data_IF_325885724282
#
_entry.id   IF_325885724282
#
_cell.length_a   1.000
_cell.length_b   1.000
_cell.length_c   1.000
_cell.angle_alpha   90.00
_cell.angle_beta   90.00
_cell.angle_gamma   90.00
#
_symmetry.space_group_name_H-M   'P 1'
#
loop_
_entity.id
_entity.type
_entity.pdbx_description
1 polymer ?
#
# COMPACT_ATOMS: atom_id res chain seq x y z
N UNK A 1 1.08 9.12 36.11
CA UNK A 1 1.42 8.54 34.73
C UNK A 1 3.04 9.04 34.88
N UNK A 2 3.49 8.08 34.44
CA UNK A 2 5.06 8.23 34.36
C UNK A 2 5.43 8.70 32.46
N UNK A 3 4.97 10.03 32.68
CA UNK A 3 5.36 11.36 30.97
C UNK A 3 4.38 10.78 29.98
N UNK A 4 4.71 11.39 28.90
CA UNK A 4 4.00 11.39 28.31
C UNK A 4 4.55 10.09 26.90
N UNK A 5 3.67 9.30 26.84
CA UNK A 5 4.12 7.80 26.09
C UNK A 5 4.37 8.17 24.43
N UNK A 6 4.85 9.42 23.69
CA UNK A 6 5.14 9.69 22.97
C UNK A 6 6.73 9.85 22.84
N UNK A 7 7.37 9.28 21.67
CA UNK A 7 8.53 9.14 21.17
C UNK A 7 8.77 10.32 19.76
N UNK A 8 9.60 11.09 19.55
CA UNK A 8 10.06 11.98 18.60
C UNK A 8 11.31 11.05 18.21
N UNK A 9 11.68 10.76 16.88
CA UNK A 9 12.65 10.03 16.30
C UNK A 9 12.58 10.53 14.65
N UNK A 10 13.77 10.71 14.53
CA UNK A 10 14.04 11.29 12.93
C UNK A 10 12.97 11.99 11.90
N UNK A 11 12.60 12.73 12.91
CA UNK A 11 11.69 13.86 12.47
C UNK A 11 10.03 13.11 12.17
N UNK A 12 9.84 12.10 13.05
CA UNK A 12 8.53 11.59 13.25
C UNK A 12 8.05 11.07 14.64
N UNK A 13 6.80 11.37 15.11
CA UNK A 13 6.54 11.38 16.26
C UNK A 13 5.58 10.06 16.07
N UNK A 14 5.79 9.47 17.02
CA UNK A 14 5.02 8.07 17.50
C UNK A 14 4.23 8.10 19.04
N UNK A 15 2.80 8.05 18.97
CA UNK A 15 2.27 8.43 20.06
C UNK A 15 1.39 6.59 20.28
N UNK A 16 2.22 6.00 21.85
CA UNK A 16 1.78 5.10 22.06
C UNK A 16 0.72 5.31 23.33
N UNK A 17 0.21 6.70 23.71
CA UNK A 17 -0.65 6.62 24.60
C UNK A 17 -1.80 5.93 25.06
N UNK A 18 -2.35 5.64 23.62
CA UNK A 18 -3.41 4.88 23.63
C UNK A 18 -3.06 3.08 23.81
N UNK A 19 -2.34 3.06 23.42
CA UNK A 19 -1.64 1.52 23.91
C UNK A 19 -1.41 1.63 25.09
N UNK A 20 -0.83 2.52 26.23
CA UNK A 20 -0.42 2.64 27.17
C UNK A 20 -1.62 2.64 27.83
N UNK A 21 -2.96 3.04 27.63
CA UNK A 21 -3.88 3.00 28.27
C UNK A 21 -5.09 2.06 28.01
N UNK A 22 -4.77 1.27 27.24
CA UNK A 22 -5.85 -0.01 26.85
C UNK A 22 -5.23 -1.00 27.19
N UNK A 23 -3.70 -1.60 26.92
CA UNK A 23 -2.83 -2.66 27.31
C UNK A 23 -3.50 -3.16 29.02
N UNK A 24 -3.12 -2.41 30.15
CA UNK A 24 -3.34 -2.51 31.34
C UNK A 24 -4.74 -3.13 31.27
N UNK A 25 -5.83 -2.54 30.64
CA UNK A 25 -7.44 -2.84 30.99
C UNK A 25 -7.59 -4.13 30.43
N UNK A 26 -7.16 -4.17 29.31
CA UNK A 26 -7.13 -5.62 29.00
C UNK A 26 -6.54 -7.04 29.04
N UNK A 27 -5.65 -6.28 30.41
CA UNK A 27 -4.69 -7.39 30.99
C UNK A 27 -3.57 -7.94 30.13
N UNK A 28 -3.19 -7.85 29.59
CA UNK A 28 -2.17 -7.97 28.01
C UNK A 28 -0.78 -7.83 28.82
N UNK A 29 0.32 -8.92 29.04
CA UNK A 29 1.04 -9.18 29.66
C UNK A 29 2.66 -9.21 28.40
N UNK A 30 2.14 -9.16 27.14
CA UNK A 30 3.29 -8.85 26.05
C UNK A 30 2.50 -8.16 24.89
N UNK A 31 3.54 -7.33 24.05
CA UNK A 31 3.20 -6.68 22.97
C UNK A 31 3.94 -7.06 21.64
N UNK A 32 3.09 -7.55 20.60
CA UNK A 32 4.56 -7.39 19.28
C UNK A 32 4.16 -6.13 18.47
N UNK A 33 5.68 -5.66 18.62
CA UNK A 33 6.13 -4.79 17.84
C UNK A 33 6.34 -4.38 16.61
N UNK A 34 5.98 -4.25 15.31
CA UNK A 34 6.31 -4.62 14.10
C UNK A 34 6.07 -2.70 13.21
N UNK A 35 6.53 -2.97 12.43
CA UNK A 35 6.67 -1.39 11.39
C UNK A 35 7.13 -2.20 9.71
N UNK A 36 6.60 -1.06 9.08
CA UNK A 36 7.55 -1.06 7.79
C UNK A 36 8.72 -0.76 8.08
N UNK A 37 9.32 -1.04 7.15
CA UNK A 37 10.85 -1.36 6.69
C UNK A 37 11.80 0.06 7.07
N UNK A 38 11.42 1.49 6.64
CA UNK A 38 11.62 2.52 6.75
C UNK A 38 11.86 2.44 8.21
N UNK A 39 11.56 2.24 9.06
CA UNK A 39 11.03 1.92 10.55
C UNK A 39 11.47 1.17 11.58
N UNK A 40 12.42 0.15 10.82
CA UNK A 40 12.97 -1.49 11.06
C UNK A 40 14.00 -0.95 12.09
N UNK A 41 15.05 0.45 11.80
CA UNK A 41 15.94 0.64 12.89
C UNK A 41 15.65 1.49 13.96
N UNK A 42 14.46 1.86 13.54
CA UNK A 42 13.75 3.02 15.13
C UNK A 42 13.09 1.75 16.55
N UNK A 43 13.19 0.43 15.69
CA UNK A 43 12.48 -0.68 16.39
C UNK A 43 12.49 -0.94 18.04
N UNK A 44 13.79 -0.87 17.99
CA UNK A 44 15.02 -0.80 19.53
C UNK A 44 14.17 0.26 20.45
N UNK A 45 14.64 1.54 20.03
CA UNK A 45 14.48 2.57 20.27
C UNK A 45 12.46 2.87 21.18
N UNK A 46 11.95 2.54 19.85
CA UNK A 46 10.23 2.55 20.32
C UNK A 46 10.04 1.09 21.29
N UNK A 47 10.51 -0.06 21.15
CA UNK A 47 10.20 -0.60 22.41
C UNK A 47 10.73 -0.70 24.16
N UNK A 48 12.28 -0.14 23.75
CA UNK A 48 12.50 0.65 25.29
C UNK A 48 11.39 1.60 25.60
N UNK A 49 10.94 2.82 24.92
CA UNK A 49 10.12 3.45 25.46
C UNK A 49 8.76 2.95 25.48
N UNK A 50 8.35 2.04 24.86
CA UNK A 50 6.74 1.38 25.12
C UNK A 50 6.70 0.42 26.24
N UNK A 51 7.95 -0.27 26.86
CA UNK A 51 8.11 -0.95 27.90
C UNK A 51 8.73 -0.05 29.33
N UNK A 52 9.09 1.19 29.29
CA UNK A 52 9.04 2.08 30.02
C UNK A 52 7.43 2.77 30.54
N UNK A 53 6.71 2.44 29.42
CA UNK A 53 5.11 3.23 29.62
C UNK A 53 4.47 2.28 29.89
N UNK A 54 5.19 1.05 30.01
CA UNK A 54 4.28 -0.36 30.33
C UNK A 54 4.64 -1.18 31.27
N UNK A 55 4.46 -1.14 32.94
CA UNK A 55 5.12 -2.06 33.74
C UNK A 55 4.48 -3.37 33.97
N UNK A 56 5.50 -4.12 33.66
CA UNK A 56 5.18 -5.51 33.61
C UNK A 56 4.97 -6.02 32.19
N UNK A 57 5.32 -5.29 31.19
CA UNK A 57 4.68 -6.35 29.63
C UNK A 57 5.62 -6.53 28.98
N UNK A 58 5.90 -7.39 28.44
CA UNK A 58 6.99 -7.91 27.67
C UNK A 58 7.06 -7.25 25.99
N UNK A 59 8.01 -6.72 25.99
CA UNK A 59 7.85 -5.98 24.32
C UNK A 59 8.86 -6.62 23.18
N UNK A 60 8.01 -7.14 22.20
CA UNK A 60 8.82 -8.49 21.79
C UNK A 60 9.01 -7.76 19.72
N UNK A 61 10.34 -7.13 19.37
CA UNK A 61 10.36 -6.77 18.26
C UNK A 61 10.19 -7.90 17.22
N UNK A 62 9.39 -7.32 16.06
CA UNK A 62 9.28 -8.75 14.81
C UNK A 62 10.16 -7.49 13.76
N UNK A 63 11.38 -8.28 13.53
CA UNK A 63 12.56 -7.70 12.47
C UNK A 63 12.20 -7.96 11.08
N UNK A 64 11.31 -8.85 10.50
CA UNK A 64 10.19 -8.77 9.36
C UNK A 64 9.83 -7.47 9.41
N UNK A 65 9.67 -7.11 8.36
CA UNK A 65 8.69 -5.64 7.68
C UNK A 65 7.47 -6.07 7.44
N UNK A 66 6.31 -5.29 7.78
CA UNK A 66 5.20 -4.71 7.38
C UNK A 66 5.06 -4.05 6.35
N UNK A 67 4.06 -4.62 5.12
CA UNK A 67 4.47 -3.26 4.07
C UNK A 67 2.93 -2.71 3.98
N UNK A 68 1.89 -3.03 5.29
CA UNK A 68 0.98 -1.98 5.15
C UNK A 68 0.21 -2.88 6.23
N UNK A 69 -1.52 -2.31 6.60
CA UNK A 69 -2.66 -3.36 7.34
C UNK A 69 -2.80 -4.37 6.64
N UNK A 70 -2.50 -4.83 5.62
CA UNK A 70 -2.90 -6.39 4.46
C UNK A 70 -1.77 -7.24 4.97
N UNK A 71 -0.89 -6.91 5.47
CA UNK A 71 0.46 -7.90 6.24
C UNK A 71 0.36 -7.81 7.64
N UNK A 72 -0.67 -7.87 8.85
CA UNK A 72 -0.42 -7.96 9.52
C UNK A 72 0.09 -9.34 10.17
N UNK A 73 0.72 -9.07 11.65
CA UNK A 73 1.26 -10.65 12.29
C UNK A 73 0.29 -10.78 12.89
N UNK A 74 -0.68 -11.30 12.64
CA UNK A 74 -1.65 -11.96 13.18
C UNK A 74 -1.55 -13.40 13.62
N UNK A 75 -0.73 -14.14 12.66
CA UNK A 75 -0.21 -15.15 13.71
C UNK A 75 0.85 -15.20 15.12
N UNK A 76 1.35 -14.18 15.10
CA UNK A 76 2.05 -14.12 16.68
C UNK A 76 0.64 -14.10 17.25
N UNK A 77 -0.14 -13.33 17.78
CA UNK A 77 -1.37 -13.69 18.44
C UNK A 77 -1.99 -14.76 18.87
N UNK A 78 -1.76 -15.74 17.91
CA UNK A 78 -2.08 -17.09 18.03
C UNK A 78 -0.72 -17.99 18.60
N UNK A 79 0.75 -17.62 18.55
CA UNK A 79 1.80 -18.41 18.46
C UNK A 79 1.92 -17.67 20.21
N UNK A 80 1.85 -16.63 20.58
CA UNK A 80 2.49 -16.06 21.81
C UNK A 80 1.17 -16.14 23.13
N UNK A 81 -0.11 -16.81 22.16
CA UNK A 81 -1.32 -17.00 23.01
C UNK A 81 -2.81 -15.91 23.41
N UNK A 82 -3.42 -15.92 24.43
CA UNK A 82 -4.30 -15.19 24.71
C UNK A 82 -3.60 -13.31 25.34
N UNK A 83 -2.91 -13.49 25.84
CA UNK A 83 -2.07 -12.38 26.90
C UNK A 83 -1.44 -11.12 26.10
N UNK A 84 -1.35 -11.59 24.35
CA UNK A 84 -0.47 -10.92 23.39
C UNK A 84 -1.39 -9.77 22.61
N UNK A 85 -0.85 -8.50 22.80
CA UNK A 85 -1.46 -7.66 21.72
C UNK A 85 -0.11 -7.69 20.60
N UNK A 86 -0.46 -6.48 19.21
CA UNK A 86 0.29 -6.37 18.47
C UNK A 86 0.17 -4.63 18.22
N UNK A 87 1.40 -4.31 18.31
CA UNK A 87 1.69 -3.03 17.98
C UNK A 87 2.17 -2.69 16.68
N UNK A 88 1.38 -1.52 16.06
CA UNK A 88 0.95 -1.74 14.68
C UNK A 88 1.85 -0.23 14.31
N UNK A 89 3.25 -0.06 13.58
CA UNK A 89 3.42 1.09 13.42
C UNK A 89 3.50 1.32 11.99
N UNK A 90 3.18 3.05 11.93
CA UNK A 90 3.11 3.50 10.03
C UNK A 90 2.23 3.22 9.33
N UNK A 91 0.99 2.54 9.21
CA UNK A 91 -0.35 1.96 8.32
C UNK A 91 -1.73 2.63 9.57
N UNK A 92 -2.70 3.25 8.59
CA UNK A 92 -3.99 3.33 9.09
C UNK A 92 -5.09 2.86 8.22
N UNK A 93 -4.87 3.04 7.28
CA UNK A 93 -5.93 2.93 6.37
C UNK A 93 -5.64 1.73 4.90
N UNK A 94 -6.95 0.38 5.15
CA UNK A 94 -7.07 -0.30 4.23
C UNK A 94 -8.31 -0.60 3.63
N UNK A 95 -8.68 -0.23 2.54
CA UNK A 95 -10.16 -0.65 1.98
C UNK A 95 -10.53 -2.26 2.05
N UNK A 96 -9.75 -3.21 2.37
CA UNK A 96 -10.26 -3.98 2.21
C UNK A 96 -10.05 -5.42 2.83
N UNK A 97 -10.92 -6.38 2.95
CA UNK A 97 -10.86 -7.05 4.09
C UNK A 97 -9.30 -8.01 4.66
N UNK A 98 -9.49 -8.19 5.58
CA UNK A 98 -8.54 -8.94 6.40
C UNK A 98 -9.21 -10.31 6.54
N UNK A 99 -8.31 -11.34 6.27
CA UNK A 99 -8.51 -12.76 6.45
C UNK A 99 -7.87 -13.53 6.96
N UNK A 100 -8.55 -13.86 8.54
CA UNK A 100 -7.65 -14.67 9.07
C UNK A 100 -8.89 -15.56 10.12
N UNK A 101 -7.91 -16.63 10.64
CA UNK A 101 -9.10 -17.98 10.90
C UNK A 101 -10.20 -18.17 10.22
N UNK A 102 -9.58 -18.41 9.03
CA UNK A 102 -10.61 -18.80 7.83
C UNK A 102 -11.80 -17.95 7.91
N UNK A 103 -12.37 -16.80 8.12
CA UNK A 103 -12.77 -15.89 7.99
C UNK A 103 -12.20 -14.54 7.00
N UNK A 104 -12.75 -13.62 6.72
CA UNK A 104 -12.33 -12.68 5.84
C UNK A 104 -13.45 -11.77 6.37
N UNK A 105 -12.84 -10.42 6.72
CA UNK A 105 -13.61 -9.10 7.60
C UNK A 105 -13.51 -8.16 7.16
N UNK A 106 -14.28 -6.76 7.25
CA UNK A 106 -13.46 -5.47 7.56
C UNK A 106 -12.30 -4.93 9.18
N UNK A 107 -11.85 -4.29 9.33
CA UNK A 107 -11.33 -3.68 10.04
C UNK A 107 -12.47 -2.96 10.95
N UNK A 108 -12.55 -2.84 12.46
CA UNK A 108 -11.78 -3.55 13.24
C UNK A 108 -12.15 -5.11 13.45
N UNK A 109 -13.19 -5.90 13.57
CA UNK A 109 -14.01 -6.67 13.55
C UNK A 109 -13.31 -8.18 13.34
N UNK A 110 -12.60 -8.20 11.98
CA UNK A 110 -11.44 -9.14 11.71
C UNK A 110 -10.63 -9.90 12.37
N UNK A 111 -9.93 -8.43 13.08
CA UNK A 111 -8.65 -8.75 13.88
C UNK A 111 -8.14 -8.43 15.20
N UNK A 112 -10.02 -8.45 15.75
CA UNK A 112 -9.95 -7.93 16.97
C UNK A 112 -9.45 -6.89 17.68
N UNK A 113 -10.07 -6.65 19.54
CA UNK A 113 -9.37 -5.00 19.72
C UNK A 113 -8.17 -5.34 20.03
N UNK A 114 -6.73 -6.50 20.00
CA UNK A 114 -5.96 -6.67 20.33
C UNK A 114 -4.71 -5.93 19.51
N UNK A 115 -5.12 -5.60 18.82
CA UNK A 115 -4.13 -4.82 17.38
C UNK A 115 -4.56 -3.45 17.69
N UNK A 116 -3.05 -2.37 18.02
CA UNK A 116 -2.80 -1.63 18.16
C UNK A 116 -2.34 -0.65 17.09
N UNK A 117 -2.90 0.36 16.23
CA UNK A 117 -2.40 1.32 15.29
C UNK A 117 -1.41 2.38 15.79
N UNK A 118 -0.18 2.52 15.66
CA UNK A 118 0.40 3.49 15.85
C UNK A 118 0.98 4.43 14.92
N UNK A 119 0.39 5.44 14.16
CA UNK A 119 1.01 5.88 13.54
C UNK A 119 2.61 6.76 12.98
N UNK A 120 3.37 6.90 12.66
CA UNK A 120 4.75 7.54 12.40
C UNK A 120 4.32 9.00 11.45
N UNK A 121 3.81 9.98 12.47
CA UNK A 121 3.40 11.20 11.95
C UNK A 121 4.29 12.23 11.30
N UNK A 122 5.19 12.14 10.28
CA UNK A 122 5.74 13.22 10.13
C UNK A 122 5.89 14.61 10.60
N UNK A 123 6.42 15.09 11.19
CA UNK A 123 6.51 16.50 11.82
C UNK A 123 6.84 17.70 10.84
N UNK A 124 8.00 17.14 9.62
CA UNK A 124 8.46 18.13 8.89
C UNK A 124 7.48 18.58 7.48
N UNK A 125 8.20 19.47 6.37
CA UNK A 125 8.07 19.33 5.04
C UNK A 125 7.75 20.98 5.12
N UNK A 126 8.00 21.56 3.49
CA UNK A 126 7.72 22.94 3.75
C UNK A 126 6.78 22.98 2.56
N UNK A 127 5.41 23.02 3.62
CA UNK A 127 4.56 23.25 3.10
C UNK A 127 4.15 25.10 1.82
N UNK A 128 5.27 25.47 1.98
CA UNK A 128 5.26 26.58 0.99
C UNK A 128 5.59 26.38 0.09
N UNK A 129 6.91 25.92 -0.05
CA UNK A 129 7.59 24.91 -1.59
C UNK A 129 6.96 24.17 -1.98
N UNK A 130 6.16 23.36 -1.64
CA UNK A 130 5.32 22.14 -1.96
C UNK A 130 3.86 23.09 -3.01
N UNK A 131 3.12 23.98 -2.14
CA UNK A 131 2.15 24.47 -2.71
C UNK A 131 2.68 25.50 -4.17
N UNK A 132 4.09 26.27 -3.84
CA UNK A 132 4.55 26.76 -4.99
C UNK A 132 5.05 26.04 -6.21
N UNK A 133 5.03 24.67 -5.56
CA UNK A 133 6.28 23.77 -6.88
C UNK A 133 4.38 23.15 -7.71
N UNK A 134 3.13 22.68 -7.01
CA UNK A 134 2.07 22.60 -7.41
C UNK A 134 1.27 23.72 -8.06
N UNK A 135 1.59 24.84 -7.47
CA UNK A 135 1.28 26.15 -9.00
C UNK A 135 1.95 26.25 -10.06
N UNK A 136 3.49 26.03 -10.25
CA UNK A 136 3.85 26.19 -11.39
C UNK A 136 3.83 24.67 -12.42
N UNK A 137 2.93 24.09 -12.07
CA UNK A 137 2.26 22.68 -13.03
C UNK A 137 0.90 22.41 -12.74
N UNK A 138 0.38 22.65 -12.08
CA UNK A 138 -1.25 22.90 -12.39
C UNK A 138 -2.18 23.47 -13.11
N UNK A 139 -3.07 23.75 -13.57
CA UNK A 139 -3.70 24.80 -14.24
C UNK A 139 -4.04 25.56 -12.85
N UNK A 140 -4.25 26.42 -13.41
CA UNK A 140 -4.59 28.07 -12.27
C UNK A 140 -5.83 27.98 -12.08
N UNK A 141 -6.58 28.12 -11.23
CA UNK A 141 -7.79 28.06 -10.58
C UNK A 141 -8.38 26.74 -10.73
N UNK A 142 -7.66 25.55 -11.16
CA UNK A 142 -8.32 24.32 -11.24
C UNK A 142 -8.67 23.15 -9.59
N UNK A 143 -9.41 22.12 -10.36
CA UNK A 143 -9.92 21.71 -9.18
C UNK A 143 -8.54 20.40 -9.23
N UNK A 144 -8.30 20.51 -7.63
CA UNK A 144 -7.65 19.55 -7.26
C UNK A 144 -7.65 18.58 -6.26
N UNK A 145 -7.15 17.26 -6.41
CA UNK A 145 -7.18 15.79 -5.41
C UNK A 145 -5.90 15.25 -4.92
N UNK A 146 -5.72 15.99 -3.48
CA UNK A 146 -4.38 15.78 -2.90
C UNK A 146 -4.75 14.46 -2.33
N UNK A 147 -3.99 13.10 -2.83
CA UNK A 147 -3.19 12.28 -2.22
C UNK A 147 -2.05 12.27 -1.18
N UNK A 148 -2.41 10.84 0.12
CA UNK A 148 -0.78 10.96 1.08
C UNK A 148 -0.59 9.27 1.47
N UNK A 149 0.37 9.25 1.38
CA UNK A 149 0.73 8.42 2.50
C UNK A 149 0.66 8.49 3.68
N UNK A 150 0.43 7.65 4.64
CA UNK A 150 -0.14 7.51 6.25
C UNK A 150 0.51 8.84 7.37
N UNK A 151 1.48 8.80 7.24
CA UNK A 151 2.78 9.41 7.78
C UNK A 151 3.30 10.96 7.51
N UNK A 152 2.11 11.36 6.51
CA UNK A 152 2.15 12.64 5.32
C UNK A 152 0.68 13.38 5.45
N UNK A 153 -0.09 12.66 6.20
CA UNK A 153 -1.57 13.13 6.40
C UNK A 153 -1.38 14.12 7.36
N UNK A 154 -0.91 14.82 8.04
CA UNK A 154 -0.97 16.45 8.60
C UNK A 154 -0.33 17.58 7.44
N UNK A 155 0.70 16.96 7.01
CA UNK A 155 1.38 17.38 5.57
C UNK A 155 0.49 17.85 4.62
N UNK A 156 -0.16 16.86 4.31
CA UNK A 156 -1.27 17.04 2.92
C UNK A 156 -2.39 17.77 3.13
N UNK A 157 -2.69 18.02 4.40
CA UNK A 157 -4.27 18.79 4.88
C UNK A 157 -3.49 19.85 5.00
N UNK A 158 -2.60 20.48 5.33
CA UNK A 158 -1.46 21.63 5.52
C UNK A 158 -1.83 22.66 4.15
N UNK A 159 -1.09 21.43 2.97
CA UNK A 159 -0.81 21.62 1.62
C UNK A 159 -2.46 22.29 0.93
N UNK A 160 -3.03 20.95 1.41
CA UNK A 160 -4.50 21.55 0.48
C UNK A 160 -5.08 23.14 0.88
N UNK A 161 -4.95 23.36 2.35
CA UNK A 161 -5.28 24.67 2.80
C UNK A 161 -4.58 25.36 2.29
N UNK A 162 -3.56 25.67 2.03
CA UNK A 162 -2.83 26.74 1.18
C UNK A 162 -2.82 26.87 -0.39
N UNK A 163 -3.27 25.81 -0.84
CA UNK A 163 -3.69 26.01 -2.09
C UNK A 163 -5.41 26.17 -2.53
N UNK A 164 -6.21 26.31 -1.41
CA UNK A 164 -7.37 26.57 -2.00
C UNK A 164 -7.47 28.39 -0.94
N UNK A 165 -6.17 29.10 -0.03
CA UNK A 165 -5.83 30.32 -0.04
C UNK A 165 -5.35 30.80 -1.33
N UNK A 166 -4.50 29.95 -2.11
CA UNK A 166 -4.12 30.15 -3.47
C UNK A 166 -4.95 30.24 -4.14
N UNK A 167 -6.48 30.09 -4.37
CA UNK A 167 -7.30 29.86 -5.53
C UNK A 167 -7.63 28.85 -5.75
N UNK A 168 -7.25 27.96 -5.45
CA UNK A 168 -7.29 26.21 -5.96
C UNK A 168 -8.62 26.04 -5.37
N UNK A 169 -9.32 24.74 -6.19
CA UNK A 169 -10.67 24.38 -5.95
C UNK A 169 -10.18 22.98 -5.21
N UNK A 170 -10.18 22.46 -3.61
CA UNK A 170 -9.58 20.70 -3.31
C UNK A 170 -10.73 19.85 -3.09
N UNK A 171 -10.83 19.05 -4.30
CA UNK A 171 -12.14 18.24 -4.08
C UNK A 171 -12.18 17.54 -2.95
N UNK A 172 -10.62 17.06 -2.53
CA UNK A 172 -10.62 15.76 -1.64
C UNK A 172 -9.60 16.10 -1.10
N UNK A 173 -8.76 15.20 0.12
CA UNK A 173 -7.80 15.17 0.94
C UNK A 173 -7.67 13.75 1.14
N UNK A 174 -7.33 12.86 0.20
CA UNK A 174 -7.49 11.17 1.00
C UNK A 174 -6.24 10.28 1.00
N UNK A 175 -6.19 9.79 1.57
CA UNK A 175 -5.39 8.85 1.57
C UNK A 175 -5.25 7.60 0.55
N UNK A 176 -4.02 7.35 0.08
CA UNK A 176 -3.31 6.40 -0.70
C UNK A 176 -2.65 5.61 -0.39
N UNK A 177 -3.15 4.17 -0.99
CA UNK A 177 -2.65 2.86 -0.48
C UNK A 177 -1.86 2.34 -2.04
N UNK A 178 -1.04 1.50 -2.18
CA UNK A 178 -0.74 1.14 -3.38
C UNK A 178 -1.12 0.08 -4.17
N UNK A 179 -2.77 -0.26 -3.96
CA UNK A 179 -3.54 -1.30 -4.45
C UNK A 179 -4.70 -0.63 -4.47
N UNK A 180 -5.77 0.63 -3.50
CA UNK A 180 -6.40 1.16 -3.73
C UNK A 180 -6.49 2.78 -3.99
N UNK A 181 -7.46 3.04 -5.57
CA UNK A 181 -7.47 4.42 -6.11
C UNK A 181 -8.53 4.71 -6.19
N UNK A 182 -9.99 4.09 -6.20
CA UNK A 182 -10.91 4.41 -6.18
C UNK A 182 -11.71 5.51 -5.38
N UNK A 183 -11.03 6.08 -4.13
CA UNK A 183 -11.20 6.84 -3.26
C UNK A 183 -10.71 8.29 -4.41
N UNK A 184 -10.06 8.35 -5.54
CA UNK A 184 -9.16 9.31 -5.95
C UNK A 184 -10.00 9.48 -7.19
N UNK A 185 -10.18 7.97 -8.10
CA UNK A 185 -10.90 8.26 -9.36
C UNK A 185 -11.81 8.35 -9.65
N UNK A 186 -13.25 8.54 -8.35
CA UNK A 186 -14.17 9.06 -8.50
C UNK A 186 -14.51 10.91 -8.55
N UNK A 187 -13.11 11.16 -8.58
CA UNK A 187 -13.39 12.99 -8.98
C UNK A 187 -12.34 13.24 -10.15
N UNK A 188 -12.80 12.59 -11.32
CA UNK A 188 -12.79 12.64 -12.94
C UNK A 188 -12.76 13.81 -13.36
N UNK A 189 -13.30 15.03 -12.77
CA UNK A 189 -13.38 16.36 -12.86
C UNK A 189 -11.98 16.70 -12.07
N UNK A 190 -11.43 16.14 -11.74
CA UNK A 190 -10.15 16.95 -11.12
C UNK A 190 -9.01 17.50 -12.31
N UNK A 191 -8.14 18.88 -12.63
CA UNK A 191 -7.18 19.25 -13.21
C UNK A 191 -5.72 18.75 -13.23
N UNK A 192 -5.70 18.37 -11.67
CA UNK A 192 -4.48 17.47 -11.14
C UNK A 192 -4.53 16.84 -10.05
N UNK A 193 -4.28 15.93 -9.94
CA UNK A 193 -3.80 15.04 -8.36
C UNK A 193 -2.16 15.02 -8.16
N UNK A 194 -2.42 15.73 -6.90
CA UNK A 194 -1.21 15.64 -6.18
C UNK A 194 -0.56 14.66 -5.33
N UNK A 195 0.17 13.88 -5.15
CA UNK A 195 0.48 12.71 -4.27
C UNK A 195 1.96 13.12 -3.29
N UNK A 196 1.53 13.66 -2.33
CA UNK A 196 2.38 13.93 -0.90
C UNK A 196 3.20 12.41 -0.90
N UNK A 197 4.02 12.07 -0.77
CA UNK A 197 4.74 10.84 -0.53
C UNK A 197 6.45 11.16 -1.35
N UNK A 198 7.21 10.59 -0.16
CA UNK A 198 8.66 10.54 -0.16
C UNK A 198 9.33 9.84 -1.44
N UNK A 199 8.50 9.36 -2.30
CA UNK A 199 8.71 7.82 -3.30
C UNK A 199 7.94 8.13 -4.64
N UNK A 200 8.39 7.35 -5.60
CA UNK A 200 7.47 7.75 -6.38
C UNK A 200 6.46 6.46 -6.97
N UNK A 201 6.58 5.68 -5.65
CA UNK A 201 5.51 4.20 -5.56
C UNK A 201 4.04 5.06 -6.29
N UNK A 202 3.53 5.56 -5.13
CA UNK A 202 1.93 5.72 -5.07
C UNK A 202 1.45 6.68 -6.49
N UNK A 203 2.61 7.86 -6.59
CA UNK A 203 1.85 8.71 -7.87
C UNK A 203 2.30 7.73 -8.96
N UNK A 204 3.02 6.67 -9.20
CA UNK A 204 2.67 5.70 -10.49
C UNK A 204 2.14 5.07 -10.41
N UNK A 205 1.78 4.19 -9.45
CA UNK A 205 0.58 3.53 -9.57
C UNK A 205 -0.99 4.23 -9.67
N UNK A 206 -1.28 5.21 -9.11
CA UNK A 206 -2.51 6.36 -9.76
C UNK A 206 -2.36 6.95 -11.12
N UNK A 207 -1.09 6.83 -11.27
CA UNK A 207 -1.00 7.41 -13.10
C UNK A 207 -1.23 6.23 -14.01
N UNK A 208 -1.05 4.76 -13.22
CA UNK A 208 -1.83 3.55 -14.18
C UNK A 208 -2.69 3.50 -14.03
N UNK A 209 -3.60 3.51 -12.55
CA UNK A 209 -5.10 3.54 -12.36
C UNK A 209 -6.15 4.72 -13.17
N UNK A 210 -5.08 5.85 -13.55
CA UNK A 210 -6.16 7.20 -14.97
C UNK A 210 -5.50 6.61 -15.79
N UNK A 211 -4.17 6.05 -16.22
CA UNK A 211 -4.48 5.97 -17.72
C UNK A 211 -5.45 5.15 -18.70
N UNK A 212 -6.39 4.39 -18.27
CA UNK A 212 -7.18 4.08 -18.59
C UNK A 212 -8.63 4.54 -18.25
N UNK A 213 -8.92 6.01 -18.04
CA UNK A 213 -9.92 6.69 -17.81
C UNK A 213 -9.82 7.95 -17.59
N UNK A 214 -8.45 8.73 -17.42
CA UNK A 214 -8.26 10.34 -17.19
C UNK A 214 -7.07 10.72 -17.68
N UNK A 215 -6.30 10.96 -18.63
CA UNK A 215 -4.98 11.37 -19.09
C UNK A 215 -4.27 12.62 -19.31
N UNK A 216 -5.63 13.49 -19.18
CA UNK A 216 -5.84 15.29 -19.28
C UNK A 216 -5.30 15.68 -17.85
N UNK A 217 -5.50 15.34 -17.01
CA UNK A 217 -5.24 15.60 -15.70
C UNK A 217 -3.81 15.53 -15.39
N UNK A 218 -3.40 16.47 -14.78
CA UNK A 218 -1.96 16.37 -14.66
C UNK A 218 -1.82 15.43 -12.95
N UNK A 219 -0.63 14.75 -13.38
CA UNK A 219 -0.28 13.75 -12.68
C UNK A 219 1.13 14.06 -11.42
N UNK A 220 1.27 15.11 -10.28
CA UNK A 220 2.28 15.43 -9.49
C UNK A 220 2.66 14.67 -8.88
N UNK A 221 3.66 14.61 -8.32
CA UNK A 221 4.80 13.65 -7.29
C UNK A 221 5.20 15.18 -6.14
N UNK A 222 5.00 15.17 -5.24
CA UNK A 222 4.99 16.26 -4.11
C UNK A 222 5.96 15.47 -3.22
N UNK A 223 7.14 15.91 -3.09
CA UNK A 223 7.67 14.85 -1.99
C UNK A 223 8.00 16.04 -0.76
N UNK A 224 7.58 15.54 0.38
CA UNK A 224 7.56 15.95 1.43
C UNK A 224 9.18 16.02 2.30
N UNK A 225 9.87 15.64 1.80
CA UNK A 225 11.72 16.21 2.74
C UNK A 225 12.06 16.81 1.69
N UNK A 226 12.01 17.00 0.62
CA UNK A 226 12.98 17.52 -0.56
C UNK A 226 12.23 18.97 -0.50
N UNK A 227 10.88 19.08 -0.92
CA UNK A 227 9.86 20.29 -0.83
C UNK A 227 9.98 20.61 -2.85
N UNK A 228 9.99 19.43 -3.39
CA UNK A 228 10.01 18.92 -5.02
C UNK A 228 8.83 18.92 -5.18
N UNK A 229 8.49 19.50 -6.22
CA UNK A 229 6.97 19.01 -6.80
C UNK A 229 7.38 18.56 -8.83
N UNK A 230 7.03 17.09 -8.73
CA UNK A 230 7.43 17.19 -10.37
C UNK A 230 6.21 16.65 -11.39
N UNK A 231 6.45 16.40 -12.67
CA UNK A 231 5.44 15.93 -13.61
C UNK A 231 5.93 13.76 -13.50
N UNK A 232 5.10 13.78 -13.23
CA UNK A 232 5.03 11.69 -13.00
C UNK A 232 4.75 11.32 -14.09
N UNK A 233 3.91 12.09 -15.03
CA UNK A 233 3.17 11.30 -16.25
C UNK A 233 4.21 10.73 -17.35
N UNK A 234 5.08 11.28 -17.14
CA UNK A 234 6.51 10.69 -18.45
C UNK A 234 6.93 9.11 -17.83
N UNK A 235 7.35 9.84 -16.57
CA UNK A 235 7.87 8.19 -16.33
C UNK A 235 6.72 7.01 -16.07
N UNK A 236 5.03 7.41 -15.55
CA UNK A 236 3.78 6.44 -15.39
C UNK A 236 3.65 6.14 -17.26
N UNK A 237 3.62 6.81 -17.98
CA UNK A 237 3.44 6.45 -19.40
C UNK A 237 4.31 5.09 -19.88
N UNK A 238 5.99 5.34 -19.26
CA UNK A 238 6.86 4.65 -19.92
C UNK A 238 6.73 2.95 -19.17
N UNK A 239 6.09 3.23 -17.68
CA UNK A 239 5.84 1.93 -16.98
C UNK A 239 4.75 1.33 -17.55
N UNK A 240 3.54 2.49 -18.26
CA UNK A 240 2.62 1.93 -18.48
C UNK A 240 2.98 1.26 -19.74
N UNK A 241 3.70 1.65 -20.72
CA UNK A 241 4.32 1.03 -22.17
C UNK A 241 4.73 -0.55 -21.83
N UNK A 242 5.57 -0.64 -20.98
CA UNK A 242 6.32 -1.65 -20.51
C UNK A 242 4.69 -2.78 -20.01
N UNK A 243 3.87 -2.66 -19.28
CA UNK A 243 2.99 -3.22 -19.28
C UNK A 243 2.22 -3.63 -20.08
N UNK A 244 1.97 -2.71 -21.22
CA UNK A 244 1.00 -3.04 -22.70
C UNK A 244 1.76 -3.69 -22.81
N UNK A 245 2.74 -3.76 -23.35
CA UNK A 245 3.79 -5.19 -24.04
C UNK A 245 3.59 -6.00 -23.05
N UNK A 246 3.89 -6.47 -21.93
CA UNK A 246 3.48 -7.87 -21.31
C UNK A 246 2.13 -8.21 -21.25
N UNK A 247 1.75 -7.56 -21.32
CA UNK A 247 0.07 -7.99 -21.63
C UNK A 247 -0.44 -8.56 -23.44
N UNK A 248 0.24 -7.67 -24.05
CA UNK A 248 0.24 -8.40 -25.32
C UNK A 248 1.21 -9.55 -25.00
N UNK A 249 2.02 -9.68 -24.77
CA UNK A 249 2.74 -11.08 -24.52
C UNK A 249 1.83 -12.29 -23.96
N UNK A 250 1.03 -11.76 -23.33
CA UNK A 250 0.68 -12.99 -21.97
C UNK A 250 -0.64 -13.14 -23.01
N UNK A 251 -1.08 -12.35 -23.81
CA UNK A 251 -2.69 -12.56 -24.73
C UNK A 251 -2.21 -13.84 -25.39
N UNK A 252 -1.06 -13.37 -26.39
CA UNK A 252 -0.32 -14.46 -27.70
C UNK A 252 -0.10 -15.54 -27.28
N UNK A 253 0.79 -15.78 -26.17
CA UNK A 253 1.70 -16.39 -26.03
C UNK A 253 1.16 -17.69 -24.94
N UNK A 254 0.30 -16.74 -23.75
CA UNK A 254 0.11 -17.88 -22.59
C UNK A 254 -0.45 -19.05 -22.95
N UNK A 255 -0.38 -20.43 -22.67
CA UNK A 255 -1.18 -21.80 -22.47
C UNK A 255 -0.78 -22.49 -21.19
N UNK A 256 -0.33 -21.80 -20.51
CA UNK A 256 0.56 -22.56 -19.11
C UNK A 256 0.45 -20.64 -18.10
N UNK A 257 -0.35 -21.04 -16.90
CA UNK A 257 -0.06 -19.79 -15.66
C UNK A 257 -0.20 -19.97 -14.40
N UNK A 258 0.82 -19.69 -14.13
CA UNK A 258 1.19 -19.75 -12.24
C UNK A 258 0.33 -18.56 -11.78
N UNK A 259 -1.09 -19.58 -11.04
CA UNK A 259 -1.66 -18.32 -10.44
C UNK A 259 -1.21 -18.34 -9.11
N UNK A 260 -0.51 -17.53 -8.95
CA UNK A 260 0.30 -16.81 -7.14
C UNK A 260 -1.34 -16.32 -6.69
N UNK A 261 -1.04 -16.97 -5.32
CA UNK A 261 -2.23 -16.76 -4.14
C UNK A 261 -1.44 -16.12 -3.14
N UNK A 262 -1.72 -14.89 -1.95
CA UNK A 262 -0.79 -14.11 -1.39
C UNK A 262 -1.68 -15.06 -0.11
N UNK A 263 -0.76 -15.41 1.06
CA UNK A 263 -1.18 -15.88 2.34
C UNK A 263 -1.31 -15.12 3.39
N UNK A 264 -0.98 -13.60 3.24
CA UNK A 264 -1.03 -12.69 4.15
C UNK A 264 -2.42 -11.93 4.66
N UNK A 265 -2.98 -11.18 5.56
CA UNK A 265 -4.68 -10.78 5.60
C UNK A 265 -4.98 -10.71 4.66
N UNK A 266 -4.25 -9.67 3.91
CA UNK A 266 -5.22 -8.71 3.55
C UNK A 266 -4.90 -9.23 1.62
N UNK A 267 -3.91 -9.58 1.82
CA UNK A 267 -3.56 -10.02 -0.02
C UNK A 267 -3.94 -11.52 0.11
N UNK A 268 -4.90 -11.94 0.56
CA UNK A 268 -5.65 -13.36 0.74
C UNK A 268 -7.44 -12.88 -0.02
N UNK A 269 -6.89 -13.23 -1.67
CA UNK A 269 -8.18 -12.82 -2.04
C UNK A 269 -9.08 -13.91 -2.81
N UNK A 270 -9.56 -14.52 -2.49
CA UNK A 270 -10.41 -15.94 -2.88
C UNK A 270 -11.16 -15.20 -3.96
N UNK A 271 -11.83 -14.83 -3.46
CA UNK A 271 -13.31 -14.09 -4.88
C UNK A 271 -12.37 -13.48 -6.57
N UNK A 272 -11.15 -13.05 -6.12
CA UNK A 272 -10.48 -12.51 -7.48
C UNK A 272 -9.41 -13.91 -8.02
N UNK A 273 -9.38 -14.83 -7.06
CA UNK A 273 -8.62 -16.08 -7.47
C UNK A 273 -9.63 -16.85 -8.21
N UNK A 274 -11.05 -16.99 -7.63
CA UNK A 274 -11.91 -17.71 -8.56
C UNK A 274 -12.91 -17.21 -10.15
N UNK A 275 -12.47 -15.95 -9.90
CA UNK A 275 -12.53 -15.31 -10.82
C UNK A 275 -11.63 -15.07 -11.94
N UNK A 276 -10.10 -15.16 -11.40
CA UNK A 276 -9.50 -15.68 -12.68
C UNK A 276 -9.20 -16.58 -13.20
N UNK A 277 -9.34 -17.79 -12.19
CA UNK A 277 -9.35 -19.29 -12.40
C UNK A 277 -10.92 -19.74 -13.52
N UNK A 278 -12.00 -18.54 -13.42
CA UNK A 278 -13.00 -19.15 -14.27
C UNK A 278 -12.75 -18.29 -15.89
N UNK A 279 -11.78 -17.46 -15.74
CA UNK A 279 -11.56 -16.69 -17.06
C UNK A 279 -10.13 -17.46 -17.72
N UNK A 280 -9.45 -17.73 -16.76
CA UNK A 280 -8.64 -18.36 -17.32
C UNK A 280 -9.01 -19.90 -18.43
N UNK A 281 -9.86 -20.38 -17.00
CA UNK A 281 -10.66 -21.42 -17.70
C UNK A 281 -11.62 -21.63 -19.18
N UNK A 282 -11.96 -20.15 -19.20
CA UNK A 282 -12.88 -19.81 -20.47
C UNK A 282 -11.94 -19.08 -21.79
N UNK A 283 -10.61 -18.94 -21.42
CA UNK A 283 -9.81 -19.15 -22.37
C UNK A 283 -8.87 -19.97 -22.97
N UNK A 284 -8.89 -21.59 -22.09
CA UNK A 284 -8.75 -23.04 -22.38
C UNK A 284 -7.13 -22.67 -22.11
N UNK A 285 -6.75 -21.41 -21.21
CA UNK A 285 -5.28 -21.53 -20.52
C UNK A 285 -5.30 -22.83 -19.29
N UNK A 286 -4.69 -23.50 -19.17
CA UNK A 286 -4.04 -24.41 -18.13
C UNK A 286 -3.31 -23.49 -17.08
N UNK A 287 -3.63 -23.85 -15.65
CA UNK A 287 -3.57 -23.20 -14.79
C UNK A 287 -2.95 -24.00 -13.70
N UNK A 288 -2.43 -23.49 -12.52
CA UNK A 288 -2.05 -24.21 -10.87
C UNK A 288 -1.74 -22.67 -10.26
N UNK A 289 -2.33 -22.96 -9.20
CA UNK A 289 -2.33 -22.27 -8.36
C UNK A 289 -0.99 -22.62 -7.29
N UNK A 290 -0.39 -21.16 -6.84
CA UNK A 290 0.88 -20.99 -6.39
C UNK A 290 0.35 -20.11 -4.74
N UNK A 291 0.49 -20.61 -3.61
CA UNK A 291 0.40 -20.31 -2.59
C UNK A 291 1.69 -19.70 -2.22
N UNK A 292 1.63 -18.32 -1.55
CA UNK A 292 2.97 -17.98 -1.07
C UNK A 292 2.80 -16.61 -0.01
N UNK A 293 3.39 -17.15 1.33
CA UNK A 293 3.22 -15.48 2.20
C UNK A 293 4.02 -14.02 1.52
N UNK A 294 4.87 -14.68 1.35
CA UNK A 294 6.37 -13.28 0.87
C UNK A 294 6.80 -14.05 -0.44
N UNK A 295 6.16 -13.10 -1.47
CA UNK A 295 6.61 -13.17 -2.81
C UNK A 295 7.71 -12.95 -3.34
N UNK A 296 8.63 -13.29 -3.98
CA UNK A 296 10.20 -13.17 -4.61
C UNK A 296 10.54 -13.62 -5.63
N UNK A 297 11.74 -12.78 -6.45
CA UNK A 297 11.73 -13.66 -7.74
C UNK A 297 12.45 -14.58 -7.53
N UNK A 298 13.51 -15.18 -6.33
CA UNK A 298 13.86 -16.49 -5.96
C UNK A 298 12.92 -17.23 -6.30
N UNK A 299 11.34 -16.74 -5.49
CA UNK A 299 10.68 -18.33 -5.42
C UNK A 299 10.50 -18.46 -6.96
N UNK A 300 10.49 -17.66 -7.88
CA UNK A 300 10.06 -17.88 -9.18
C UNK A 300 11.09 -18.38 -10.21
N UNK A 301 12.41 -18.29 -9.76
CA UNK A 301 13.70 -19.04 -10.53
C UNK A 301 13.31 -20.31 -9.82
N UNK A 302 13.30 -20.65 -8.62
CA UNK A 302 13.12 -21.91 -8.19
C UNK A 302 12.12 -22.96 -9.39
N UNK A 303 11.02 -22.13 -9.83
CA UNK A 303 10.20 -22.76 -10.54
C UNK A 303 11.18 -24.00 -12.06
N UNK A 304 10.33 -24.65 -12.39
CA UNK A 304 11.17 -24.86 -13.68
C UNK A 304 10.88 -23.88 -14.99
N UNK A 305 11.67 -23.15 -15.69
CA UNK A 305 11.35 -22.64 -16.67
C UNK A 305 10.79 -23.38 -17.61
N UNK A 306 9.88 -24.64 -17.69
CA UNK A 306 8.82 -24.79 -18.86
C UNK A 306 7.94 -25.39 -18.02
N UNK A 307 7.04 -25.42 -17.05
CA UNK A 307 6.05 -25.39 -16.08
C UNK A 307 5.17 -24.40 -16.17
N UNK A 308 5.24 -23.07 -16.55
CA UNK A 308 4.34 -22.07 -16.79
C UNK A 308 4.94 -21.16 -18.10
N UNK A 309 4.19 -20.10 -18.50
CA UNK A 309 4.53 -19.28 -19.69
C UNK A 309 4.23 -17.71 -19.13
N UNK A 310 3.48 -18.07 -18.07
CA UNK A 310 3.39 -16.68 -17.24
C UNK A 310 3.11 -16.76 -16.08
N UNK A 311 3.16 -15.67 -15.12
CA UNK A 311 2.28 -15.72 -14.18
C UNK A 311 1.09 -14.43 -13.96
N UNK A 312 0.16 -14.79 -12.74
CA UNK A 312 -0.68 -13.59 -12.60
C UNK A 312 -1.03 -13.57 -10.95
N UNK A 313 -0.48 -12.63 -10.34
CA UNK A 313 0.22 -12.16 -9.01
C UNK A 313 -1.60 -11.71 -8.36
N UNK A 314 -2.17 -12.37 -7.76
CA UNK A 314 -3.53 -11.84 -7.18
C UNK A 314 -3.43 -11.64 -5.54
N UNK A 315 -1.89 -11.35 -5.16
CA UNK A 315 -1.65 -10.94 -3.67
C UNK A 315 -1.27 -9.53 -3.84
N UNK A 316 -0.31 -8.43 -3.26
CA UNK A 316 -0.05 -7.14 -3.86
C UNK A 316 0.55 -7.20 -5.28
N UNK A 317 -0.95 -6.25 -5.73
CA UNK A 317 -0.82 -5.92 -7.06
C UNK A 317 0.66 -5.63 -7.69
N UNK A 318 1.53 -4.44 -6.76
CA UNK A 318 2.75 -3.79 -6.61
C UNK A 318 3.94 -4.82 -7.63
N UNK A 319 3.75 -6.20 -6.78
CA UNK A 319 4.77 -6.94 -7.21
C UNK A 319 5.10 -7.31 -9.09
N UNK A 320 3.57 -7.17 -9.21
CA UNK A 320 3.62 -7.33 -10.86
C UNK A 320 4.15 -6.01 -11.19
N UNK A 321 4.51 -4.92 -11.20
CA UNK A 321 4.64 -3.83 -11.43
C UNK A 321 5.54 -3.36 -11.43
N UNK A 322 6.67 -3.55 -10.39
CA UNK A 322 7.98 -3.21 -9.87
C UNK A 322 8.57 -3.94 -9.43
N UNK A 323 8.11 -4.91 -8.45
CA UNK A 323 9.61 -6.23 -7.85
C UNK A 323 9.88 -7.50 -8.89
N UNK A 324 9.01 -7.63 -10.04
CA UNK A 324 8.99 -8.98 -10.81
C UNK A 324 8.34 -7.85 -12.14
N UNK A 325 8.66 -6.71 -12.58
CA UNK A 325 8.12 -5.85 -13.85
C UNK A 325 9.63 -6.60 -14.93
N UNK A 326 10.65 -6.50 -14.19
CA UNK A 326 11.88 -7.15 -15.49
C UNK A 326 12.00 -9.02 -14.86
N UNK A 327 11.13 -9.84 -14.61
CA UNK A 327 11.00 -10.80 -14.97
C UNK A 327 11.28 -11.41 -16.05
N UNK A 328 12.06 -12.15 -16.61
CA UNK A 328 11.96 -12.61 -17.91
C UNK A 328 10.52 -13.31 -18.59
N UNK A 329 9.77 -13.53 -18.27
CA UNK A 329 8.39 -14.34 -18.21
C UNK A 329 7.42 -13.04 -18.05
N UNK A 330 6.19 -12.92 -18.55
CA UNK A 330 5.14 -11.94 -18.09
C UNK A 330 4.56 -12.45 -16.51
N UNK A 331 4.39 -11.64 -16.10
CA UNK A 331 4.03 -11.51 -14.54
C UNK A 331 2.95 -10.20 -14.46
N UNK A 332 2.00 -10.10 -14.41
CA UNK A 332 0.17 -9.92 -14.33
C UNK A 332 0.00 -9.34 -13.12
N UNK A 333 -0.64 -8.16 -12.78
CA UNK A 333 -1.93 -7.80 -12.24
C UNK A 333 -3.07 -8.79 -12.41
N UNK A 334 -4.26 -8.61 -11.49
CA UNK A 334 -5.22 -9.38 -11.91
C UNK A 334 -5.99 -8.34 -13.21
N UNK A 335 -6.17 -7.35 -12.95
CA UNK A 335 -6.73 -6.28 -13.99
C UNK A 335 -5.72 -6.23 -15.32
N UNK A 336 -4.78 -6.28 -15.28
CA UNK A 336 -4.24 -6.41 -16.37
C UNK A 336 -4.27 -8.01 -17.07
N UNK A 337 -4.19 -9.14 -16.77
CA UNK A 337 -4.36 -10.56 -16.86
C UNK A 337 -5.92 -10.27 -17.64
N UNK A 338 -7.15 -9.85 -16.64
CA UNK A 338 -8.08 -9.58 -17.38
C UNK A 338 -8.57 -8.78 -18.44
N UNK A 339 -7.66 -7.34 -18.70
CA UNK A 339 -7.65 -6.83 -19.70
C UNK A 339 -7.14 -7.53 -21.03
N UNK A 340 -6.35 -7.99 -20.76
CA UNK A 340 -5.38 -8.69 -22.00
C UNK A 340 -6.32 -10.12 -22.92
N UNK A 341 -7.14 -10.88 -21.59
CA UNK A 341 -7.75 -11.59 -22.38
C UNK A 341 -9.40 -11.28 -23.00
N UNK A 342 -9.51 -9.69 -22.38
CA UNK A 342 -11.04 -9.86 -22.62
C UNK A 342 -10.80 -8.82 -23.77
N UNK A 343 -9.89 -8.34 -24.18
CA UNK A 343 -9.35 -7.44 -25.07
C UNK A 343 -10.02 -5.85 -24.57
N UNK A 344 -9.65 -5.09 -23.37
CA UNK A 344 -10.13 -4.07 -22.97
C UNK A 344 -8.88 -3.24 -22.71
N UNK A 345 -9.07 -2.03 -22.39
CA UNK A 345 -8.22 -0.79 -22.07
C UNK A 345 -7.29 -1.51 -20.79
N UNK A 346 -6.17 -0.82 -20.56
CA UNK A 346 -5.39 -0.77 -19.44
C UNK A 346 -6.11 -0.74 -18.42
N UNK A 347 -6.05 -2.09 -17.66
CA UNK A 347 -6.76 -1.78 -16.28
C UNK A 347 -5.80 -2.03 -14.93
N UNK A 348 -5.88 -1.33 -13.46
CA UNK A 348 -4.77 -1.35 -12.86
C UNK A 348 -5.13 -1.03 -11.74
N UNK A 349 -5.44 -1.69 -10.53
CA UNK A 349 -4.78 -2.83 -10.01
C UNK A 349 -6.00 -4.56 -10.36
N UNK A 350 -7.03 -4.32 -10.33
CA UNK A 350 -7.88 -5.40 -10.32
C UNK A 350 -8.78 -5.51 -11.43
#
# INVERSE_FOLDING_TARGET
>A
MKGDCIVRADGYVFDFTHVATRVPRMGLRRLILEAPQGFVRLLPRLASRLAECLEGVEVVVRLEPSYGLCSLSLSTLELYGPGTGLVHIGHEYYPYPLCWHGSCGGWPGAVGDRVFLVPGVYEGGDVSALASGVESLAPRGGGLVVAYTAQHAPLARRLARVLEERGYRVYAVEPIVGCFFNNLLRHREASAFVVVAGGRFHVLGLGLALYGSSREAKLLAADPYTGRVEDAWPEALRVAASRLWLMRRFASEARSVGLIVGLLPGQYRPGVVDALKKLLDKHGIRYSVLAVERMSRELLDNLAPDDFDAFIVSSCPRLAVEDLADYWKPVLAPGEARAALEGLGYRFPW
#
